data_IF_655475676135
#
_entry.id   IF_655475676135
#
_cell.length_a   1.000
_cell.length_b   1.000
_cell.length_c   1.000
_cell.angle_alpha   90.00
_cell.angle_beta   90.00
_cell.angle_gamma   90.00
#
_symmetry.space_group_name_H-M   'P 1'
#
loop_
_entity.id
_entity.type
_entity.pdbx_description
1 polymer ?
#
# COMPACT_ATOMS: atom_id res chain seq x y z
N UNK A 1 14.11 -4.13 23.03
CA UNK A 1 12.92 -3.88 22.69
C UNK A 1 12.56 -4.37 20.77
N UNK A 2 11.77 -5.19 20.57
CA UNK A 2 11.38 -5.10 19.41
C UNK A 2 10.35 -4.10 18.95
N UNK A 3 11.33 -3.03 17.72
CA UNK A 3 9.91 -1.95 17.36
C UNK A 3 9.57 -2.39 16.01
N UNK A 4 8.15 -3.08 16.37
CA UNK A 4 7.54 -2.83 14.86
C UNK A 4 6.67 -2.15 15.10
N UNK A 5 6.65 -1.16 13.23
CA UNK A 5 5.56 -0.24 12.76
C UNK A 5 4.83 -0.96 11.44
N UNK A 6 3.11 -0.78 12.09
CA UNK A 6 2.72 -0.78 10.65
C UNK A 6 2.11 0.31 10.09
N UNK A 7 1.78 0.56 8.69
CA UNK A 7 1.42 1.32 8.46
C UNK A 7 0.46 0.94 6.98
N UNK A 8 -0.68 1.86 7.12
CA UNK A 8 -1.81 1.60 6.45
C UNK A 8 -2.31 3.02 5.16
N UNK A 9 -1.95 3.24 3.72
CA UNK A 9 -2.63 4.05 3.53
C UNK A 9 -3.18 3.82 2.32
N UNK A 10 -4.29 4.64 1.95
CA UNK A 10 -5.27 4.24 0.76
C UNK A 10 -4.49 5.36 -0.59
N UNK A 11 -4.07 4.85 -1.50
CA UNK A 11 -3.49 5.90 -2.54
C UNK A 11 -4.39 6.10 -3.78
N UNK A 12 -4.88 7.28 -4.22
CA UNK A 12 -5.66 7.27 -5.34
C UNK A 12 -4.52 7.86 -6.86
N UNK A 13 -4.78 7.13 -7.97
CA UNK A 13 -4.38 8.19 -8.82
C UNK A 13 -5.00 8.31 -10.01
N UNK A 14 -5.51 9.81 -10.37
CA UNK A 14 -5.83 10.43 -10.83
C UNK A 14 -4.94 10.52 -12.55
N UNK A 15 -5.70 10.38 -13.57
CA UNK A 15 -4.75 10.73 -14.55
C UNK A 15 -5.97 11.55 -15.37
N UNK A 16 -5.04 12.58 -16.24
CA UNK A 16 -6.17 12.87 -17.20
C UNK A 16 -5.04 12.62 -18.48
N UNK A 17 -6.00 12.29 -19.87
CA UNK A 17 -5.39 12.29 -20.95
C UNK A 17 -4.77 14.10 -20.87
N UNK A 18 -3.60 14.03 -21.34
CA UNK A 18 -2.94 15.42 -22.13
C UNK A 18 -3.34 15.47 -23.49
N UNK A 19 -4.59 15.50 -23.73
CA UNK A 19 -4.72 15.35 -25.63
C UNK A 19 -4.42 16.22 -26.09
N UNK A 20 -3.53 16.74 -26.74
CA UNK A 20 -3.28 17.62 -27.90
C UNK A 20 -4.73 17.89 -28.47
N UNK A 21 -4.38 19.40 -28.99
CA UNK A 21 -6.62 19.98 -29.45
C UNK A 21 -7.57 19.33 -28.42
N UNK A 22 -7.61 19.35 -26.94
CA UNK A 22 -8.36 19.08 -25.90
C UNK A 22 -8.80 20.43 -25.14
N UNK A 23 -9.59 21.31 -25.31
CA UNK A 23 -10.05 22.56 -24.53
C UNK A 23 -9.89 22.18 -23.18
N UNK A 24 -9.49 23.16 -21.87
CA UNK A 24 -9.53 22.59 -20.51
C UNK A 24 -10.57 22.24 -19.99
N UNK A 25 -11.79 22.76 -20.40
CA UNK A 25 -13.24 22.38 -19.86
C UNK A 25 -13.08 20.44 -20.38
N UNK A 26 -12.71 20.27 -21.17
CA UNK A 26 -13.11 19.04 -21.91
C UNK A 26 -12.26 17.90 -21.10
N UNK A 27 -11.35 18.27 -20.35
CA UNK A 27 -10.06 17.26 -19.68
C UNK A 27 -10.71 16.66 -18.43
N UNK A 28 -11.45 15.80 -18.75
CA UNK A 28 -11.91 15.11 -17.58
C UNK A 28 -10.77 13.93 -16.69
N UNK A 29 -10.61 14.35 -15.52
CA UNK A 29 -9.93 13.38 -14.70
C UNK A 29 -10.71 12.41 -14.30
N UNK A 30 -9.96 10.95 -14.86
CA UNK A 30 -10.57 9.81 -14.98
C UNK A 30 -9.59 9.05 -13.57
N UNK A 31 -10.06 8.42 -12.11
CA UNK A 31 -9.20 7.11 -11.35
C UNK A 31 -8.88 6.60 -12.56
N UNK A 32 -7.53 5.97 -12.55
CA UNK A 32 -7.26 5.48 -12.70
C UNK A 32 -6.77 4.13 -11.60
N UNK A 33 -6.32 4.48 -10.41
CA UNK A 33 -6.21 3.41 -9.83
C UNK A 33 -6.48 4.12 -8.43
N UNK A 34 -7.35 2.66 -7.39
CA UNK A 34 -7.28 3.09 -5.99
C UNK A 34 -7.16 1.77 -5.35
N UNK A 35 -5.72 1.69 -4.50
CA UNK A 35 -5.15 0.74 -3.98
C UNK A 35 -4.77 0.88 -2.60
N UNK A 36 -4.85 0.13 -1.97
CA UNK A 36 -4.80 -0.01 0.07
C UNK A 36 -3.46 -0.22 -0.28
N UNK A 37 -2.62 0.00 0.66
CA UNK A 37 -0.86 -0.72 0.93
C UNK A 37 -0.48 -0.51 2.21
N UNK A 38 -0.17 -1.71 2.89
CA UNK A 38 0.06 -2.00 4.14
C UNK A 38 1.41 -2.47 3.94
N UNK A 39 1.98 -2.01 5.10
CA UNK A 39 3.45 -1.99 5.41
C UNK A 39 3.46 -2.39 6.79
N UNK A 40 4.39 -3.55 7.03
CA UNK A 40 5.10 -3.52 8.71
C UNK A 40 6.47 -3.61 8.28
N UNK A 41 6.76 -2.77 9.22
CA UNK A 41 8.35 -2.61 9.67
C UNK A 41 9.16 -3.33 10.60
N UNK A 42 10.13 -3.86 10.48
CA UNK A 42 10.95 -4.29 11.94
C UNK A 42 12.56 -3.95 11.43
N UNK A 43 13.20 -4.09 12.69
CA UNK A 43 14.73 -3.78 12.92
C UNK A 43 15.03 -4.80 13.25
N UNK A 44 16.02 -5.44 12.99
CA UNK A 44 16.54 -6.45 13.74
C UNK A 44 18.71 -6.57 13.05
N UNK A 45 19.46 -6.91 13.67
CA UNK A 45 20.56 -7.20 13.35
C UNK A 45 21.24 -5.86 12.69
N UNK A 46 21.25 -4.53 12.51
CA UNK A 46 21.47 -3.50 12.50
C UNK A 46 20.65 -3.81 10.74
N UNK A 47 19.56 -4.13 10.68
CA UNK A 47 18.71 -4.17 9.03
C UNK A 47 17.42 -4.14 9.45
N UNK A 48 16.80 -3.13 8.35
CA UNK A 48 15.40 -2.68 8.58
C UNK A 48 14.73 -3.81 7.42
N UNK A 49 13.71 -4.16 7.68
CA UNK A 49 13.16 -5.48 6.85
C UNK A 49 11.73 -4.70 6.80
N UNK A 50 10.86 -4.71 5.61
CA UNK A 50 9.98 -4.38 5.15
C UNK A 50 8.82 -5.62 4.66
N UNK A 51 8.20 -5.82 5.08
CA UNK A 51 6.68 -6.41 4.69
C UNK A 51 5.37 -5.62 3.80
N UNK A 52 5.58 -5.95 2.41
CA UNK A 52 4.75 -4.66 1.96
C UNK A 52 4.08 -5.55 1.58
N UNK A 53 1.94 -5.82 1.40
CA UNK A 53 1.21 -5.87 1.19
C UNK A 53 0.17 -4.66 0.14
N UNK A 54 -0.09 -5.39 -0.75
CA UNK A 54 -1.35 -4.23 -1.28
C UNK A 54 -2.73 -4.96 -2.03
N UNK A 55 -3.66 -3.92 -1.92
CA UNK A 55 -4.86 -4.94 -2.89
C UNK A 55 -5.54 -3.56 -3.03
N UNK A 56 -6.56 -3.81 -4.46
CA UNK A 56 -7.74 -2.95 -4.72
C UNK A 56 -7.91 -2.44 -3.77
N UNK A 57 -8.52 -1.65 -3.68
CA UNK A 57 -9.49 -0.77 -2.46
C UNK A 57 -10.81 -1.15 -2.26
N UNK A 58 -11.57 -2.09 -3.88
CA UNK A 58 -12.83 -2.50 -4.16
C UNK A 58 -12.89 -3.69 -3.41
N UNK A 59 -12.13 -4.61 -3.42
CA UNK A 59 -11.99 -6.11 -2.65
C UNK A 59 -11.29 -6.22 -1.74
N UNK A 60 -10.69 -5.21 -1.13
CA UNK A 60 -9.98 -4.89 0.53
C UNK A 60 -11.04 -5.14 1.80
N UNK A 61 -12.22 -5.09 1.81
CA UNK A 61 -12.90 -4.87 2.62
C UNK A 61 -13.02 -6.65 3.13
N UNK A 62 -13.17 -7.56 1.60
CA UNK A 62 -13.13 -9.19 1.48
C UNK A 62 -12.20 -9.62 2.34
N UNK A 63 -10.72 -8.94 1.98
CA UNK A 63 -9.78 -9.54 2.29
C UNK A 63 -8.91 -8.75 3.38
N UNK A 64 -9.32 -8.11 4.11
CA UNK A 64 -8.88 -7.34 5.23
C UNK A 64 -8.24 -8.29 6.25
N UNK A 65 -9.13 -9.36 6.40
CA UNK A 65 -9.03 -10.03 7.93
C UNK A 65 -8.02 -10.78 7.21
N UNK A 66 -7.66 -11.47 6.19
CA UNK A 66 -6.32 -12.05 5.96
C UNK A 66 -5.24 -11.64 5.68
N UNK A 67 -5.42 -10.33 4.94
CA UNK A 67 -4.20 -9.51 5.26
C UNK A 67 -3.38 -9.16 6.13
N UNK A 68 -4.75 -9.00 7.38
CA UNK A 68 -4.14 -8.32 8.87
C UNK A 68 -3.13 -9.69 9.11
N UNK A 69 -4.02 -11.11 9.08
CA UNK A 69 -3.66 -11.99 9.70
C UNK A 69 -1.97 -12.44 9.28
N UNK A 70 -1.63 -11.89 7.99
CA UNK A 70 -0.38 -11.79 7.11
C UNK A 70 0.46 -10.86 7.91
N UNK A 71 0.16 -9.84 8.17
CA UNK A 71 0.89 -8.45 8.43
C UNK A 71 0.89 -8.94 10.25
N UNK A 72 0.54 -9.40 10.93
CA UNK A 72 0.69 -10.06 12.21
C UNK A 72 1.24 -11.00 12.81
N UNK A 73 1.41 -12.08 11.50
CA UNK A 73 2.16 -13.28 11.31
C UNK A 73 3.87 -12.57 11.43
N UNK A 74 4.04 -11.53 10.66
CA UNK A 74 5.23 -11.14 10.44
C UNK A 74 5.80 -10.77 11.70
N UNK A 75 7.40 -11.64 11.37
CA UNK A 75 8.36 -11.59 12.34
C UNK A 75 9.80 -11.12 11.94
N UNK A 76 10.88 -10.93 12.74
CA UNK A 76 12.47 -10.70 12.50
C UNK A 76 12.89 -11.35 13.73
N UNK A 77 13.69 -13.12 13.16
CA UNK A 77 14.62 -13.55 13.68
C UNK A 77 16.15 -12.72 13.87
N UNK A 78 16.59 -12.85 15.23
CA UNK A 78 18.17 -12.55 15.68
C UNK A 78 18.48 -13.68 14.94
N UNK A 79 19.57 -13.57 14.19
CA UNK A 79 20.60 -14.20 13.79
C UNK A 79 21.53 -14.52 15.35
N UNK A 80 21.95 -15.62 15.66
CA UNK A 80 23.01 -16.30 16.60
C UNK A 80 24.07 -15.93 16.53
#
# INVERSE_FOLDING_TARGET
TFRQLFLQVNIKSFASNNELAVMPQDRVQRLEWDRRYLSVLGVENKRLYELRLQSPEQVFKEEEGDLRRVMDSFRVNKTV
#
